data_IF_037215083943
#
_entry.id   IF_037215083943
#
_cell.length_a   1.000
_cell.length_b   1.000
_cell.length_c   1.000
_cell.angle_alpha   90.00
_cell.angle_beta   90.00
_cell.angle_gamma   90.00
#
_symmetry.space_group_name_H-M   'P 1'
#
loop_
_entity.id
_entity.type
_entity.pdbx_description
1 polymer ?
#
# COMPACT_ATOMS: atom_id res chain seq x y z
N UNK A 1 20.64 -9.14 -17.97
CA UNK A 1 21.78 -9.79 -18.38
C UNK A 1 22.19 -10.34 -16.96
N UNK A 2 23.13 -11.14 -16.64
CA UNK A 2 24.37 -11.49 -15.72
C UNK A 2 25.88 -10.99 -16.10
N UNK A 3 26.54 -10.73 -15.36
CA UNK A 3 27.90 -10.35 -15.15
C UNK A 3 28.65 -11.01 -16.19
N UNK A 4 29.73 -10.49 -17.10
CA UNK A 4 30.36 -9.11 -17.16
C UNK A 4 29.82 -8.49 -18.00
N UNK A 5 28.64 -8.55 -18.72
CA UNK A 5 28.39 -7.01 -19.34
C UNK A 5 26.56 -6.96 -19.12
N UNK A 6 26.54 -6.29 -18.09
CA UNK A 6 25.32 -5.64 -18.08
C UNK A 6 24.12 -4.22 -19.25
N UNK A 7 24.05 -5.28 -19.96
CA UNK A 7 22.98 -4.80 -21.02
C UNK A 7 21.55 -4.70 -20.74
N UNK A 8 21.37 -3.11 -20.99
CA UNK A 8 19.85 -2.89 -21.19
C UNK A 8 18.99 -3.44 -21.97
N UNK A 9 17.92 -4.32 -22.10
CA UNK A 9 17.02 -4.73 -22.98
C UNK A 9 16.56 -4.01 -24.24
N UNK A 10 17.18 -2.73 -23.97
CA UNK A 10 16.90 -1.66 -24.89
C UNK A 10 18.02 -1.40 -26.26
N UNK A 11 19.29 -1.51 -25.34
CA UNK A 11 20.62 -1.93 -26.23
C UNK A 11 20.99 -3.55 -26.92
N UNK A 12 20.36 -4.24 -26.26
CA UNK A 12 20.08 -5.74 -27.04
C UNK A 12 19.02 -5.60 -28.27
N UNK A 13 17.80 -4.89 -27.87
CA UNK A 13 16.81 -4.48 -29.22
C UNK A 13 17.53 -3.80 -30.35
N UNK A 14 18.33 -2.89 -29.61
CA UNK A 14 18.91 -2.28 -30.42
C UNK A 14 20.12 -2.61 -31.68
N UNK A 15 20.75 -3.45 -30.84
CA UNK A 15 21.83 -4.38 -31.81
C UNK A 15 21.82 -5.01 -32.42
N UNK A 16 20.14 -5.90 -31.91
CA UNK A 16 19.83 -7.21 -32.87
C UNK A 16 18.73 -6.39 -34.00
N UNK A 17 18.72 -5.56 -33.47
CA UNK A 17 17.81 -4.51 -35.01
C UNK A 17 15.95 -5.18 -34.55
N UNK A 18 15.85 -5.63 -33.23
CA UNK A 18 14.63 -6.11 -33.14
C UNK A 18 13.84 -4.92 -32.04
N UNK A 19 12.55 -4.76 -32.32
CA UNK A 19 11.52 -4.41 -30.97
C UNK A 19 11.79 -4.98 -29.64
N UNK A 20 12.11 -3.98 -28.52
CA UNK A 20 12.21 -4.06 -27.21
C UNK A 20 10.81 -4.96 -26.50
N UNK A 21 9.55 -5.40 -27.00
CA UNK A 21 8.82 -6.09 -26.82
C UNK A 21 9.09 -7.81 -27.35
N UNK A 22 9.62 -7.97 -28.22
CA UNK A 22 10.16 -8.96 -28.60
C UNK A 22 11.21 -9.60 -27.87
N UNK A 23 12.02 -9.04 -27.59
CA UNK A 23 13.31 -9.56 -26.33
C UNK A 23 12.90 -9.53 -25.23
N UNK A 24 12.03 -8.67 -24.71
CA UNK A 24 10.71 -9.24 -23.34
C UNK A 24 9.95 -10.32 -23.28
N UNK A 25 9.44 -10.90 -24.54
CA UNK A 25 9.05 -11.88 -24.72
C UNK A 25 9.99 -13.28 -24.71
N UNK A 26 11.03 -12.78 -25.55
CA UNK A 26 12.27 -14.10 -25.32
C UNK A 26 12.27 -13.88 -24.04
N UNK A 27 12.92 -13.47 -23.24
CA UNK A 27 13.06 -13.16 -21.77
C UNK A 27 12.35 -14.14 -21.12
N UNK A 28 10.90 -13.57 -21.08
CA UNK A 28 10.32 -13.72 -20.52
C UNK A 28 9.88 -15.96 -21.17
N UNK A 29 10.14 -16.25 -22.11
CA UNK A 29 10.36 -17.84 -22.35
C UNK A 29 11.53 -18.10 -21.91
N UNK A 30 12.68 -17.74 -21.60
CA UNK A 30 14.25 -18.28 -21.39
C UNK A 30 13.31 -18.40 -19.78
N UNK A 31 12.84 -17.20 -19.25
CA UNK A 31 12.56 -17.41 -17.54
C UNK A 31 11.53 -19.03 -17.38
N UNK A 32 10.87 -18.81 -18.10
CA UNK A 32 9.87 -20.02 -18.11
C UNK A 32 10.52 -21.74 -18.21
N UNK A 33 11.73 -21.44 -18.99
CA UNK A 33 12.37 -22.51 -19.72
C UNK A 33 13.26 -22.62 -18.58
N UNK A 34 13.30 -21.82 -17.60
CA UNK A 34 14.50 -22.52 -16.48
C UNK A 34 15.68 -21.74 -16.65
N UNK A 35 16.22 -21.31 -17.93
CA UNK A 35 17.41 -20.71 -18.48
C UNK A 35 18.30 -19.97 -18.26
N UNK A 36 16.76 -19.01 -17.67
CA UNK A 36 17.74 -17.32 -16.93
C UNK A 36 16.82 -17.05 -15.48
N UNK A 37 17.60 -16.97 -14.76
CA UNK A 37 17.33 -16.43 -12.92
C UNK A 37 16.83 -15.34 -13.59
N UNK A 38 15.40 -15.08 -13.29
CA UNK A 38 14.63 -13.50 -13.08
C UNK A 38 15.81 -13.06 -11.79
N UNK A 39 15.94 -11.46 -12.48
CA UNK A 39 16.64 -10.47 -11.25
C UNK A 39 15.03 -9.96 -10.21
N UNK A 40 14.92 -10.89 -9.43
CA UNK A 40 14.21 -10.39 -8.28
C UNK A 40 14.95 -8.87 -8.13
N UNK A 41 14.09 -7.75 -8.40
CA UNK A 41 14.15 -6.70 -7.51
C UNK A 41 14.23 -7.34 -5.98
N UNK A 42 15.39 -6.66 -4.87
CA UNK A 42 15.61 -6.98 -3.82
C UNK A 42 14.65 -6.12 -3.25
N UNK A 43 13.08 -6.92 -3.03
CA UNK A 43 11.78 -6.48 -2.15
C UNK A 43 12.55 -7.11 -0.52
N UNK A 44 13.68 -6.48 0.20
CA UNK A 44 13.85 -6.77 1.41
C UNK A 44 15.13 -8.27 1.56
N UNK A 45 16.48 -7.88 0.62
CA UNK A 45 17.41 -8.64 0.88
C UNK A 45 18.03 -8.55 2.49
N UNK A 46 17.39 -7.55 2.97
CA UNK A 46 17.64 -7.39 5.14
C UNK A 46 16.63 -7.23 5.90
N UNK A 47 16.69 -7.98 6.93
CA UNK A 47 16.05 -8.11 7.79
C UNK A 47 16.52 -6.88 8.73
N UNK A 48 14.87 -6.18 9.63
CA UNK A 48 15.48 -5.10 10.39
C UNK A 48 16.14 -5.29 11.45
N UNK A 49 16.71 -6.25 11.71
CA UNK A 49 18.24 -6.47 12.89
C UNK A 49 18.91 -6.27 11.90
N UNK A 50 19.40 -7.31 10.58
CA UNK A 50 20.46 -6.93 9.74
C UNK A 50 20.81 -5.54 9.81
N UNK A 51 20.00 -4.88 9.31
CA UNK A 51 19.52 -3.36 9.21
C UNK A 51 20.74 -2.43 9.79
N UNK A 52 20.19 -2.79 11.50
CA UNK A 52 20.49 -2.06 12.21
C UNK A 52 21.98 -2.60 12.44
N UNK A 53 22.63 -4.08 12.43
CA UNK A 53 23.49 -4.39 12.78
C UNK A 53 25.04 -3.70 11.98
N UNK A 54 24.61 -4.05 10.30
CA UNK A 54 25.02 -2.80 9.17
C UNK A 54 24.97 -1.04 9.89
N UNK A 55 24.02 -1.07 10.24
CA UNK A 55 24.07 0.68 10.75
C UNK A 55 25.12 0.90 11.71
N UNK A 56 24.89 -0.21 13.24
CA UNK A 56 26.14 -0.07 13.80
C UNK A 56 27.74 -0.08 13.59
N UNK A 57 27.71 -0.97 12.56
CA UNK A 57 29.05 -1.57 12.05
C UNK A 57 29.58 -0.50 11.64
N UNK A 58 28.73 0.51 10.60
CA UNK A 58 29.50 1.66 9.42
C UNK A 58 29.44 2.54 10.35
N UNK A 59 28.95 2.76 11.49
CA UNK A 59 28.83 4.35 12.66
C UNK A 59 29.98 4.52 12.54
N UNK A 60 31.22 4.01 12.86
CA UNK A 60 32.41 4.35 13.18
C UNK A 60 33.40 4.03 11.80
N UNK A 61 33.11 4.26 10.51
CA UNK A 61 33.86 4.03 9.53
C UNK A 61 34.09 5.37 8.87
N UNK A 62 35.07 5.29 8.18
CA UNK A 62 35.61 6.00 7.41
C UNK A 62 34.96 6.64 6.20
N UNK A 63 34.68 7.68 5.18
CA UNK A 63 33.60 7.28 3.98
C UNK A 63 34.80 6.27 3.18
N UNK A 64 36.12 6.15 3.29
CA UNK A 64 36.75 5.30 2.14
C UNK A 64 36.54 3.76 2.72
N UNK A 65 36.46 3.50 4.04
CA UNK A 65 36.24 2.03 4.87
C UNK A 65 34.77 1.59 4.76
N UNK A 66 33.60 2.92 4.12
CA UNK A 66 32.69 2.55 4.07
C UNK A 66 32.15 2.06 3.05
N UNK A 67 33.03 2.78 1.73
CA UNK A 67 33.31 2.36 0.48
C UNK A 67 33.06 1.14 0.33
N UNK A 68 34.55 0.91 0.82
CA UNK A 68 34.84 -0.73 0.73
C UNK A 68 34.31 -1.75 1.41
N UNK A 69 33.47 -1.73 2.78
CA UNK A 69 32.35 -2.24 3.38
C UNK A 69 31.07 -2.54 2.16
N UNK A 70 30.68 -1.57 1.80
CA UNK A 70 29.96 -1.84 0.60
C UNK A 70 29.97 -2.65 -0.06
N UNK A 71 31.17 -2.61 -1.33
CA UNK A 71 31.62 -3.60 -1.83
C UNK A 71 31.94 -5.12 -1.32
N UNK A 72 32.56 -4.97 -0.32
CA UNK A 72 32.51 -6.44 0.48
C UNK A 72 30.88 -7.19 0.52
N UNK A 73 30.19 -6.19 0.93
CA UNK A 73 28.97 -6.81 1.34
C UNK A 73 27.64 -6.38 0.69
N UNK A 74 28.30 -6.03 -0.88
CA UNK A 74 27.09 -5.96 -1.90
C UNK A 74 26.05 -4.73 -1.89
N UNK A 75 26.30 -3.93 -0.57
CA UNK A 75 25.38 -2.68 -0.57
C UNK A 75 26.38 -1.58 -1.09
N UNK A 76 25.03 -0.46 -1.37
CA UNK A 76 25.21 0.91 -2.07
C UNK A 76 25.23 1.90 -0.31
N UNK A 77 26.69 2.72 -0.47
CA UNK A 77 26.69 3.96 0.66
C UNK A 77 25.09 4.43 0.80
N UNK A 78 23.97 4.69 -0.58
CA UNK A 78 23.05 5.49 -0.37
C UNK A 78 21.95 4.61 0.64
N UNK A 79 21.65 3.34 0.17
CA UNK A 79 21.02 2.39 0.82
C UNK A 79 21.28 2.83 2.75
N UNK A 80 22.46 3.05 3.25
CA UNK A 80 22.61 3.28 4.68
C UNK A 80 22.74 4.60 4.80
N UNK A 81 22.90 5.48 4.08
CA UNK A 81 22.17 7.32 4.39
C UNK A 81 20.68 7.00 4.56
N UNK A 82 19.92 6.04 3.37
CA UNK A 82 18.70 6.22 3.70
C UNK A 82 17.94 5.26 4.91
N UNK A 83 18.59 4.05 5.40
CA UNK A 83 18.24 3.95 6.79
C UNK A 83 18.50 4.19 7.54
N UNK A 84 19.61 4.68 7.72
CA UNK A 84 20.01 6.23 8.60
C UNK A 84 19.10 7.06 8.85
N UNK A 85 18.77 7.76 7.61
CA UNK A 85 17.71 8.54 8.00
C UNK A 85 15.73 7.80 8.36
N UNK A 86 15.94 7.15 7.90
CA UNK A 86 14.16 5.72 8.61
C UNK A 86 14.53 6.28 9.91
N UNK A 87 15.85 5.44 10.04
CA UNK A 87 15.75 5.07 11.79
C UNK A 87 15.95 6.60 12.66
N UNK A 88 15.85 7.30 12.32
CA UNK A 88 15.89 8.78 12.89
C UNK A 88 14.62 9.46 12.73
N UNK A 89 14.15 9.79 11.93
CA UNK A 89 12.93 9.59 11.05
C UNK A 89 11.56 8.78 12.26
N UNK A 90 11.84 7.45 12.80
CA UNK A 90 11.16 6.61 13.46
C UNK A 90 11.56 6.63 14.92
N UNK A 91 12.19 7.47 14.92
CA UNK A 91 12.49 7.94 16.61
C UNK A 91 12.07 9.17 17.56
N UNK A 92 11.84 9.92 15.92
CA UNK A 92 11.29 11.22 16.04
C UNK A 92 10.40 11.68 17.19
N UNK A 93 10.27 12.24 18.35
CA UNK A 93 9.31 12.54 19.05
C UNK A 93 7.69 12.94 18.37
N UNK A 94 7.23 11.62 18.11
CA UNK A 94 6.09 12.24 17.31
C UNK A 94 4.53 12.62 18.72
N UNK A 95 5.44 12.63 19.61
CA UNK A 95 4.34 12.99 21.27
C UNK A 95 2.81 14.06 20.91
N UNK A 96 3.05 14.99 20.41
CA UNK A 96 2.28 16.05 19.81
C UNK A 96 1.29 15.73 19.00
N UNK A 97 1.52 14.75 17.89
CA UNK A 97 1.13 14.45 16.82
C UNK A 97 0.23 13.49 17.12
N UNK A 98 0.77 12.34 17.79
CA UNK A 98 0.06 10.81 18.58
C UNK A 98 -1.36 11.74 19.16
N UNK A 99 -1.27 12.90 20.26
CA UNK A 99 -2.13 13.52 20.94
C UNK A 99 -3.15 14.15 20.47
N UNK A 100 -3.02 14.77 19.03
CA UNK A 100 -3.43 15.69 18.27
C UNK A 100 -4.13 14.57 17.23
N UNK A 101 -3.84 13.32 16.50
CA UNK A 101 -4.36 12.39 15.85
C UNK A 101 -5.66 11.57 16.63
N UNK A 102 -5.06 11.41 18.41
CA UNK A 102 -5.97 10.90 19.05
C UNK A 102 -7.34 11.79 19.14
N UNK A 103 -6.88 13.14 19.45
CA UNK A 103 -8.37 13.85 19.58
C UNK A 103 -8.96 13.78 18.22
N UNK A 104 -8.49 14.08 17.05
CA UNK A 104 -9.25 13.84 15.91
C UNK A 104 -10.17 12.63 15.99
N UNK A 105 -9.77 11.54 15.91
CA UNK A 105 -10.02 9.95 15.99
C UNK A 105 -11.25 9.99 17.24
N UNK A 106 -11.23 10.65 18.20
CA UNK A 106 -12.55 10.43 19.24
C UNK A 106 -13.41 11.33 18.43
N UNK A 107 -12.99 12.96 18.07
CA UNK A 107 -13.85 13.79 17.58
C UNK A 107 -14.92 12.86 16.64
N UNK A 108 -14.23 12.22 15.19
CA UNK A 108 -14.70 11.60 14.21
C UNK A 108 -15.87 10.65 14.53
N UNK A 109 -15.23 9.51 15.65
CA UNK A 109 -16.36 8.92 16.17
C UNK A 109 -17.64 9.58 17.05
N UNK A 110 -17.29 10.65 17.68
CA UNK A 110 -18.45 11.01 18.28
C UNK A 110 -19.11 11.70 17.02
N UNK A 111 -18.64 12.25 15.94
CA UNK A 111 -19.67 13.01 14.91
C UNK A 111 -20.51 11.21 14.14
N UNK A 112 -19.42 10.46 14.04
CA UNK A 112 -20.28 9.21 13.37
C UNK A 112 -21.48 8.58 14.29
N UNK A 113 -21.40 8.32 15.39
CA UNK A 113 -22.38 8.33 16.40
C UNK A 113 -23.91 9.31 16.55
N UNK A 114 -23.61 10.65 16.61
CA UNK A 114 -24.67 11.56 15.85
C UNK A 114 -25.47 11.63 14.74
N UNK A 115 -24.36 11.05 13.65
CA UNK A 115 -25.29 10.93 12.13
C UNK A 115 -25.99 9.40 12.36
N UNK A 116 -25.05 8.50 12.90
CA UNK A 116 -26.42 7.06 12.97
C UNK A 116 -27.15 7.16 13.70
N UNK A 117 -27.10 8.33 14.99
CA UNK A 117 -28.59 8.29 15.69
C UNK A 117 -29.42 9.45 15.17
N UNK A 118 -29.23 10.63 14.30
CA UNK A 118 -29.94 10.68 13.15
C UNK A 118 -30.41 9.77 12.30
N UNK A 119 -30.02 9.06 11.41
CA UNK A 119 -30.26 8.30 10.36
C UNK A 119 -31.03 7.23 10.96
N UNK A 120 -31.22 6.77 12.28
CA UNK A 120 -32.28 6.04 12.65
C UNK A 120 -33.36 6.74 13.40
N UNK A 121 -33.08 7.75 13.32
CA UNK A 121 -34.65 8.59 13.99
C UNK A 121 -35.53 9.04 12.29
N UNK A 122 -34.57 9.22 11.46
CA UNK A 122 -35.36 9.48 10.05
C UNK A 122 -36.01 8.37 9.70
N UNK A 123 -34.90 6.98 9.31
CA UNK A 123 -35.30 5.68 9.35
C UNK A 123 -37.18 5.63 9.94
N UNK A 124 -36.76 5.67 11.27
CA UNK A 124 -38.21 5.08 12.11
C UNK A 124 -39.42 6.35 11.59
N UNK A 125 -38.96 7.40 10.81
CA UNK A 125 -40.19 8.15 10.39
C UNK A 125 -40.54 7.64 9.56
N UNK A 126 -39.67 7.46 8.80
CA UNK A 126 -39.99 6.86 7.27
C UNK A 126 -40.65 5.60 7.59
N UNK A 127 -40.26 4.62 8.47
CA UNK A 127 -40.89 3.23 8.69
C UNK A 127 -42.48 3.44 9.20
N UNK A 128 -42.76 4.61 10.05
CA UNK A 128 -44.28 5.13 10.29
C UNK A 128 -44.95 5.79 8.75
N UNK A 129 -44.27 6.86 8.44
CA UNK A 129 -45.11 6.58 7.16
C UNK A 129 -45.84 5.63 6.14
N UNK A 130 -44.41 4.53 5.92
CA UNK A 130 -45.08 3.61 4.71
C UNK A 130 -46.23 2.43 5.31
N UNK A 131 -45.95 2.48 6.79
CA UNK A 131 -47.03 1.77 7.81
C UNK A 131 -48.35 2.39 7.31
N UNK A 132 -48.52 3.99 7.58
CA UNK A 132 -49.77 4.61 7.42
C UNK A 132 -50.01 4.34 5.97
N UNK A 133 -49.35 4.82 4.90
CA UNK A 133 -49.69 4.64 3.47
C UNK A 133 -50.45 3.03 3.08
N UNK A 134 -49.39 1.88 3.50
CA UNK A 134 -50.19 0.64 3.61
C UNK A 134 -51.15 0.97 4.17
N UNK A 135 -51.51 1.11 5.69
CA UNK A 135 -52.86 1.06 6.33
C UNK A 135 -53.95 1.88 5.25
N UNK A 136 -53.50 2.85 5.01
CA UNK A 136 -54.90 3.32 3.51
C UNK A 136 -55.21 2.84 2.47
N UNK A 137 -54.13 2.20 1.66
CA UNK A 137 -54.07 1.55 0.98
C UNK A 137 -55.37 0.29 1.33
N UNK A 138 -55.22 -0.66 2.40
CA UNK A 138 -55.82 -1.62 2.50
C UNK A 138 -57.04 -0.98 3.07
N UNK A 139 -57.92 -0.19 3.53
CA UNK A 139 -58.62 0.69 3.93
C UNK A 139 -59.40 1.23 2.68
N UNK A 140 -58.74 2.01 1.75
CA UNK A 140 -59.81 1.93 0.29
C UNK A 140 -59.57 0.52 -0.43
N UNK A 141 -59.16 -0.52 -0.10
CA UNK A 141 -59.24 -1.73 -0.83
C UNK A 141 -60.19 -2.28 -0.25
N UNK A 142 -60.63 -2.05 1.39
CA UNK A 142 -62.01 -2.46 2.07
C UNK A 142 -63.10 -1.94 2.05
N UNK A 143 -62.88 -0.82 1.38
CA UNK A 143 -64.33 0.20 1.09
C UNK A 143 -64.78 -0.14 -0.41
N UNK A 144 -63.81 0.14 -1.22
CA UNK A 144 -63.71 -0.37 -2.62
C UNK A 144 -64.76 -1.77 -2.65
N UNK A 145 -64.51 -2.72 -1.84
CA UNK A 145 -65.18 -4.42 -2.17
C UNK A 145 -66.41 -4.10 -1.54
N UNK A 146 -66.35 -3.12 -0.70
CA UNK A 146 -68.33 -2.80 0.07
C UNK A 146 -69.11 -2.28 -1.02
N UNK A 147 -68.63 -1.70 -1.86
CA UNK A 147 -69.44 -1.07 -3.03
C UNK A 147 -69.70 -1.79 -3.92
N UNK A 148 -69.16 -3.03 -4.45
CA UNK A 148 -69.13 -4.02 -5.51
C UNK A 148 -70.07 -5.24 -5.33
N UNK A 149 -70.77 -5.04 -3.75
CA UNK A 149 -71.41 -6.24 -3.31
C UNK A 149 -72.92 -5.54 -3.34
#
# INVERSE_FOLDING_TARGET
>A
MMPPYNWSLRQVADDIGVGIATVHGWRKQLELEGLIIRKIEPDSEHSTEQIFTILLETAALSEHELAEYCRKHGLYPEHLVAWKQNCLAANQPKHRQLVDEQRAVRSEKARIRALEKELRRKDKALAELAALLVLQEKLSALRDNEEDD
#
